data_IF_153686279014
#
_entry.id   IF_153686279014
#
_cell.length_a   1.000
_cell.length_b   1.000
_cell.length_c   1.000
_cell.angle_alpha   90.00
_cell.angle_beta   90.00
_cell.angle_gamma   90.00
#
_symmetry.space_group_name_H-M   'P 1'
#
loop_
_entity.id
_entity.type
_entity.pdbx_description
1 polymer ?
#
# COMPACT_ATOMS: atom_id res chain seq x y z
N UNK A 1 -12.46 -24.63 7.00
CA UNK A 1 -11.79 -22.97 6.70
C UNK A 1 -10.08 -22.91 5.92
N UNK A 2 -11.00 -21.91 4.81
CA UNK A 2 -9.44 -21.43 3.80
C UNK A 2 -8.51 -20.78 5.24
N UNK A 3 -7.55 -21.52 4.82
CA UNK A 3 -6.06 -21.01 6.09
C UNK A 3 -5.75 -19.89 4.46
N UNK A 4 -5.44 -18.90 4.52
CA UNK A 4 -5.08 -17.77 3.85
C UNK A 4 -3.72 -17.67 4.63
N UNK A 5 -2.54 -18.20 3.96
CA UNK A 5 -1.36 -17.49 4.50
C UNK A 5 -0.89 -15.99 3.70
N UNK A 6 -0.39 -14.89 4.51
CA UNK A 6 -0.27 -13.54 4.04
C UNK A 6 1.04 -13.49 4.18
N UNK A 7 1.43 -12.54 3.37
CA UNK A 7 3.01 -12.10 3.42
C UNK A 7 2.90 -10.79 3.39
N UNK A 8 3.58 -9.96 4.53
CA UNK A 8 3.98 -8.45 5.10
C UNK A 8 4.74 -7.78 4.48
N UNK A 9 5.45 -6.94 3.45
CA UNK A 9 6.43 -6.10 3.22
C UNK A 9 6.47 -4.88 3.70
N UNK A 10 7.30 -4.17 4.50
CA UNK A 10 7.17 -2.58 5.05
C UNK A 10 8.52 -2.07 5.33
N UNK A 11 8.69 -0.86 5.90
CA UNK A 11 9.57 -0.22 5.40
C UNK A 11 9.60 0.48 7.50
N UNK A 12 8.74 1.20 8.20
CA UNK A 12 8.43 1.30 9.23
C UNK A 12 7.44 0.51 10.24
N UNK A 13 7.95 0.26 11.34
CA UNK A 13 6.97 -0.43 12.36
C UNK A 13 5.76 0.10 12.15
N UNK A 14 5.15 1.64 12.05
CA UNK A 14 3.61 2.59 12.24
C UNK A 14 2.76 1.56 10.90
N UNK A 15 3.80 0.86 9.76
CA UNK A 15 2.47 0.56 8.95
C UNK A 15 2.63 -0.65 9.40
N UNK A 16 3.39 -1.93 9.70
CA UNK A 16 3.22 -3.10 10.35
C UNK A 16 2.14 -3.32 10.99
N UNK A 17 2.15 -2.36 12.53
CA UNK A 17 0.73 -2.30 13.09
C UNK A 17 -0.69 -2.38 13.46
N UNK A 18 -0.76 -1.34 12.10
CA UNK A 18 -2.20 -0.90 11.37
C UNK A 18 -2.27 -2.66 10.41
N UNK A 19 -1.40 -3.25 9.86
CA UNK A 19 -2.11 -4.39 9.04
C UNK A 19 -2.38 -5.83 10.18
N UNK A 20 -1.79 -6.01 11.25
CA UNK A 20 -1.39 -6.61 12.27
C UNK A 20 -2.59 -6.29 12.88
N UNK A 21 -3.21 -5.30 12.96
CA UNK A 21 -4.53 -4.52 13.57
C UNK A 21 -6.10 -5.50 12.89
N UNK A 22 -5.79 -5.55 11.29
CA UNK A 22 -6.55 -5.38 10.56
C UNK A 22 -6.47 -7.55 10.53
N UNK A 23 -5.46 -7.85 10.17
CA UNK A 23 -5.37 -9.08 9.51
C UNK A 23 -5.59 -10.05 10.64
N UNK A 24 -5.05 -9.74 12.14
CA UNK A 24 -5.24 -10.37 13.30
C UNK A 24 -7.08 -10.41 13.90
N UNK A 25 -7.86 -9.46 13.20
CA UNK A 25 -9.64 -10.16 12.94
C UNK A 25 -10.10 -11.07 12.27
N UNK A 26 -9.05 -11.67 11.12
CA UNK A 26 -9.22 -12.91 10.32
C UNK A 26 -8.96 -14.44 10.56
N UNK A 27 -9.54 -15.14 11.24
CA UNK A 27 -9.21 -16.45 11.72
C UNK A 27 -8.88 -17.06 10.57
N UNK A 28 -9.29 -16.81 9.54
CA UNK A 28 -9.16 -17.33 8.43
C UNK A 28 -7.54 -17.01 7.74
N UNK A 29 -6.93 -15.77 7.83
CA UNK A 29 -5.85 -15.11 7.88
C UNK A 29 -4.44 -15.84 8.70
N UNK A 30 -3.58 -16.05 8.19
CA UNK A 30 -1.81 -16.37 8.70
C UNK A 30 -1.05 -15.39 7.95
N UNK A 31 -0.16 -14.53 9.15
CA UNK A 31 0.79 -13.81 8.89
C UNK A 31 2.00 -15.12 9.01
N UNK A 32 2.77 -15.16 7.40
CA UNK A 32 3.46 -16.34 7.61
C UNK A 32 4.83 -15.58 7.24
N UNK A 33 5.70 -14.34 6.98
CA UNK A 33 6.40 -14.00 6.83
C UNK A 33 5.82 -11.84 7.00
N UNK A 34 7.20 -11.88 7.55
CA UNK A 34 7.46 -10.14 7.61
C UNK A 34 8.56 -9.52 7.16
N UNK A 35 8.70 -9.21 6.34
CA UNK A 35 10.53 -8.13 6.18
C UNK A 35 9.97 -6.47 5.54
N UNK A 36 11.49 -6.03 5.88
CA UNK A 36 11.78 -4.87 5.43
C UNK A 36 12.14 -4.98 4.04
N UNK A 37 11.86 -3.82 3.18
CA UNK A 37 12.40 -3.42 1.68
C UNK A 37 12.63 -2.14 1.51
N UNK A 38 13.13 -1.50 2.60
CA UNK A 38 13.16 -0.06 2.88
C UNK A 38 12.58 0.95 1.71
N UNK A 39 11.77 0.63 1.02
CA UNK A 39 10.79 1.69 0.03
C UNK A 39 11.21 1.04 -1.20
N UNK A 40 11.76 -0.01 -1.40
CA UNK A 40 12.86 -0.04 -3.05
C UNK A 40 12.44 -1.07 -3.70
N UNK A 41 12.37 -0.77 -4.43
CA UNK A 41 11.49 -1.82 -5.61
C UNK A 41 12.24 -3.13 -5.91
N UNK A 42 13.44 -2.96 -6.09
CA UNK A 42 14.13 -4.21 -6.09
C UNK A 42 14.57 -4.96 -5.14
N UNK A 43 14.62 -4.03 -3.66
CA UNK A 43 14.64 -4.67 -2.19
C UNK A 43 13.89 -5.68 -1.79
N UNK A 44 12.23 -5.01 -2.91
CA UNK A 44 11.19 -5.87 -2.36
C UNK A 44 10.68 -7.57 -3.24
N UNK A 45 11.56 -6.99 -4.26
CA UNK A 45 11.41 -8.10 -5.44
C UNK A 45 12.31 -9.27 -4.85
N UNK A 46 13.38 -9.01 -4.38
CA UNK A 46 14.81 -9.91 -3.60
C UNK A 46 13.61 -10.76 -2.54
N UNK A 47 13.00 -9.77 -1.60
CA UNK A 47 12.74 -10.39 -0.78
C UNK A 47 11.63 -11.34 -0.57
N UNK A 48 10.72 -10.50 -1.39
CA UNK A 48 9.18 -11.42 -1.95
C UNK A 48 9.16 -12.76 -2.67
N UNK A 49 10.62 -12.87 -3.89
CA UNK A 49 11.33 -13.71 -4.15
C UNK A 49 11.80 -15.27 -3.27
N UNK A 50 12.99 -14.83 -1.97
CA UNK A 50 12.94 -15.28 -1.32
C UNK A 50 12.07 -16.60 -0.21
N UNK A 51 10.81 -15.41 -0.26
CA UNK A 51 9.43 -16.36 0.72
C UNK A 51 9.35 -16.96 -0.18
N UNK A 52 8.89 -16.60 -1.73
CA UNK A 52 7.73 -17.70 -2.49
C UNK A 52 8.26 -18.80 -2.33
N UNK A 53 9.89 -18.80 -2.25
CA UNK A 53 10.64 -20.27 -2.11
C UNK A 53 10.06 -21.12 -0.95
N UNK A 54 9.50 -20.43 0.19
CA UNK A 54 9.94 -20.35 1.81
C UNK A 54 8.26 -20.93 1.35
N UNK A 55 7.42 -20.19 0.80
CA UNK A 55 5.86 -20.25 1.41
C UNK A 55 5.02 -20.36 0.18
N UNK A 56 4.95 -21.54 -0.99
CA UNK A 56 4.25 -21.29 -2.00
C UNK A 56 2.89 -21.38 -2.62
N UNK A 57 2.42 -21.42 -1.20
CA UNK A 57 0.66 -20.99 -1.01
C UNK A 57 0.38 -19.94 -0.40
N UNK A 58 0.88 -18.98 -0.81
CA UNK A 58 1.04 -17.60 0.12
C UNK A 58 -0.49 -17.18 -1.27
N UNK A 59 -1.03 -16.42 -0.39
CA UNK A 59 -2.40 -15.99 -1.04
C UNK A 59 -1.88 -14.63 -1.13
N UNK A 60 -1.81 -13.73 -0.45
CA UNK A 60 -1.81 -12.14 0.14
C UNK A 60 -0.03 -11.73 0.14
N UNK A 61 -0.13 -10.61 -0.82
CA UNK A 61 0.90 -9.83 -0.03
C UNK A 61 0.62 -8.01 0.12
N UNK A 62 1.04 -7.89 1.30
CA UNK A 62 0.93 -6.51 1.64
C UNK A 62 1.74 -5.63 1.68
N UNK A 63 1.80 -4.68 0.84
CA UNK A 63 2.93 -3.97 0.86
C UNK A 63 3.07 -2.22 1.42
N UNK A 64 4.31 -1.84 2.21
CA UNK A 64 3.75 -0.46 3.25
C UNK A 64 3.88 0.87 1.92
N UNK A 65 4.43 0.47 0.67
CA UNK A 65 4.16 1.49 -0.54
C UNK A 65 4.35 1.01 -1.81
N UNK A 66 3.73 1.52 -2.57
CA UNK A 66 3.33 1.30 -4.21
C UNK A 66 4.68 0.59 -5.08
N UNK A 67 6.28 1.19 -4.94
CA UNK A 67 6.93 1.21 -5.24
C UNK A 67 7.52 -0.60 -4.69
N UNK A 68 7.21 -0.68 -3.52
CA UNK A 68 7.67 -2.28 -3.33
C UNK A 68 6.64 -3.29 -3.63
N UNK A 69 5.39 -2.79 -4.25
CA UNK A 69 4.01 -3.65 -4.13
C UNK A 69 4.38 -3.82 -5.55
N UNK A 70 5.11 -2.85 -6.66
CA UNK A 70 5.36 -2.98 -8.08
C UNK A 70 6.52 -4.33 -8.18
N UNK A 71 7.35 -4.22 -7.22
CA UNK A 71 8.31 -5.26 -6.86
C UNK A 71 7.75 -6.47 -6.52
N UNK A 72 7.02 -6.88 -5.79
CA UNK A 72 6.87 -8.07 -5.55
C UNK A 72 5.52 -8.66 -6.84
N UNK A 73 4.69 -7.65 -7.48
CA UNK A 73 4.24 -8.26 -8.76
C UNK A 73 5.20 -8.33 -9.75
N UNK A 74 6.39 -7.99 -10.08
CA UNK A 74 7.75 -8.37 -10.56
C UNK A 74 8.26 -10.18 -10.34
N UNK A 75 8.24 -9.95 -8.65
CA UNK A 75 8.85 -11.20 -7.95
C UNK A 75 7.66 -12.74 -8.44
N UNK A 76 6.12 -11.91 -8.06
CA UNK A 76 5.24 -13.24 -8.36
C UNK A 76 5.03 -13.64 -9.89
N UNK A 77 5.28 -12.83 -11.13
CA UNK A 77 5.51 -12.94 -12.72
C UNK A 77 6.40 -13.74 -12.72
N UNK A 78 8.06 -13.52 -11.99
CA UNK A 78 8.99 -14.03 -12.42
C UNK A 78 8.99 -15.91 -12.11
N UNK A 79 7.98 -15.76 -10.56
CA UNK A 79 8.07 -16.86 -10.03
C UNK A 79 6.72 -17.93 -11.00
N UNK A 80 6.13 -17.65 -11.70
CA UNK A 80 4.87 -18.04 -12.93
C UNK A 80 3.78 -18.43 -12.01
N UNK A 81 3.51 -17.67 -10.81
CA UNK A 81 2.50 -17.58 -9.81
C UNK A 81 1.42 -16.97 -10.12
N UNK A 82 0.35 -16.97 -9.82
CA UNK A 82 -0.96 -16.24 -10.10
C UNK A 82 -1.95 -16.22 -8.75
N UNK A 83 -2.78 -15.73 -8.98
CA UNK A 83 -4.05 -15.59 -8.07
C UNK A 83 -3.28 -15.15 -6.29
N UNK A 84 -2.61 -14.32 -6.47
CA UNK A 84 -1.83 -13.74 -5.54
C UNK A 84 -2.30 -12.60 -5.52
N UNK A 85 -2.99 -12.04 -3.81
CA UNK A 85 -3.68 -10.68 -4.25
C UNK A 85 -2.21 -9.51 -3.20
N UNK A 86 -2.46 -8.92 -4.15
CA UNK A 86 -1.41 -7.85 -3.82
C UNK A 86 -1.77 -6.20 -3.78
N UNK A 87 -1.23 -5.57 -2.67
CA UNK A 87 -1.92 -4.62 -2.20
C UNK A 87 -0.64 -3.69 -2.07
N UNK A 88 -0.79 -2.60 -1.99
CA UNK A 88 -0.17 -1.62 -1.82
C UNK A 88 -0.70 -0.14 -1.07
N UNK A 89 0.56 0.82 -0.90
CA UNK A 89 -0.11 2.26 -0.63
C UNK A 89 0.52 3.35 -1.46
N UNK A 90 -0.04 4.73 -1.87
CA UNK A 90 0.35 5.50 -2.28
C UNK A 90 -0.86 6.14 -3.26
N UNK A 91 -1.13 5.05 -4.03
CA UNK A 91 -1.75 5.64 -5.59
C UNK A 91 -1.26 5.87 -6.59
N UNK A 92 0.06 5.27 -6.92
CA UNK A 92 1.22 5.75 -7.64
C UNK A 92 0.48 5.32 -9.34
N UNK A 93 0.75 6.10 -9.83
CA UNK A 93 0.51 5.41 -11.42
C UNK A 93 1.04 4.45 -12.22
N UNK A 94 1.84 3.62 -11.92
CA UNK A 94 2.55 2.43 -11.81
C UNK A 94 1.51 1.33 -10.82
N UNK A 95 1.10 1.43 -9.82
CA UNK A 95 0.22 0.77 -8.97
C UNK A 95 -1.21 0.64 -9.69
N UNK A 96 -1.46 2.07 -10.53
CA UNK A 96 -2.74 1.95 -11.17
C UNK A 96 -2.46 1.11 -12.42
N UNK A 97 -1.92 0.87 -13.15
CA UNK A 97 -1.64 0.23 -14.16
C UNK A 97 -1.71 -0.96 -14.04
N UNK A 98 -0.86 -1.46 -12.56
CA UNK A 98 -0.54 -2.99 -12.54
C UNK A 98 -1.92 -3.11 -12.06
N UNK A 99 -2.57 -2.56 -11.31
CA UNK A 99 -4.80 -2.90 -11.10
C UNK A 99 -4.98 -3.12 -12.33
N UNK A 100 -4.77 -2.25 -13.04
CA UNK A 100 -5.42 -2.50 -14.49
C UNK A 100 -5.31 -3.59 -15.25
N UNK A 101 -4.31 -3.90 -15.15
CA UNK A 101 -3.62 -4.92 -15.88
C UNK A 101 -4.02 -6.46 -15.15
N UNK A 102 -4.57 -6.20 -13.68
CA UNK A 102 -4.82 -7.78 -13.31
C UNK A 102 -3.50 -8.09 -11.81
N UNK A 103 -2.73 -7.23 -11.89
CA UNK A 103 -1.27 -8.21 -11.36
C UNK A 103 -1.46 -7.50 -9.70
N UNK A 104 -1.91 -6.52 -9.95
CA UNK A 104 -2.40 -5.52 -8.24
C UNK A 104 -4.18 -5.64 -7.67
N UNK A 105 -4.19 -6.12 -6.50
CA UNK A 105 -5.54 -6.33 -5.97
C UNK A 105 -6.10 -4.37 -6.32
N UNK A 106 -5.10 -3.71 -5.61
CA UNK A 106 -5.65 -2.19 -4.97
C UNK A 106 -4.19 -1.63 -4.53
N UNK A 107 -4.38 -0.28 -3.96
CA UNK A 107 -3.75 0.21 -3.30
C UNK A 107 -4.75 1.54 -2.93
N UNK A 108 -4.31 1.76 -1.85
CA UNK A 108 -4.70 2.70 -0.68
C UNK A 108 -3.92 4.50 -0.96
N UNK A 109 -4.90 5.10 -2.02
CA UNK A 109 -4.37 6.52 -2.17
C UNK A 109 -4.15 7.39 -1.06
N UNK A 110 -2.99 7.72 -0.82
CA UNK A 110 -2.88 9.33 0.50
C UNK A 110 -2.80 10.40 -1.01
N UNK A 111 -4.09 10.63 -0.35
CA UNK A 111 -4.64 12.25 -1.18
C UNK A 111 -3.52 13.54 -0.61
N UNK A 112 -2.00 12.95 -1.55
CA UNK A 112 -0.99 14.03 -1.56
C UNK A 112 -1.62 15.42 -1.83
N UNK A 113 -2.51 15.62 -2.49
CA UNK A 113 -2.40 17.22 -3.39
C UNK A 113 -3.65 17.65 -2.20
N UNK A 114 -4.21 16.98 -1.38
CA UNK A 114 -5.11 17.62 -0.41
C UNK A 114 -4.06 17.75 0.78
N UNK A 115 -2.96 17.14 1.11
CA UNK A 115 -2.44 16.94 2.47
C UNK A 115 -1.55 18.24 2.34
N UNK A 116 -0.79 18.52 0.61
CA UNK A 116 -0.15 19.78 0.42
C UNK A 116 -0.72 21.20 0.60
N UNK A 117 -2.00 21.27 -0.12
CA UNK A 117 -3.13 22.33 -0.14
C UNK A 117 -3.22 22.67 1.72
N UNK A 118 -3.57 21.86 2.53
CA UNK A 118 -3.68 21.56 3.59
C UNK A 118 -2.76 22.15 4.63
N UNK A 119 -1.51 21.92 4.18
CA UNK A 119 -0.38 22.32 4.94
C UNK A 119 0.06 24.21 4.45
N UNK A 120 -0.25 24.19 3.09
CA UNK A 120 0.25 25.62 2.58
C UNK A 120 -1.01 26.32 3.52
N UNK A 121 -2.29 26.00 3.71
CA UNK A 121 -3.33 26.99 4.14
C UNK A 121 -3.41 27.37 4.85
N UNK A 122 -2.46 26.34 6.36
CA UNK A 122 -2.33 26.14 7.90
C UNK A 122 -1.37 27.19 7.88
N UNK A 123 -0.23 27.06 6.81
CA UNK A 123 1.05 27.86 7.40
C UNK A 123 0.98 29.41 6.90
N UNK A 124 -0.26 29.77 6.41
CA UNK A 124 -0.27 30.75 5.50
C UNK A 124 -1.21 31.79 7.08
N UNK A 125 -2.19 30.98 7.29
CA UNK A 125 -2.86 31.11 8.80
C UNK A 125 -2.07 31.44 9.59
N UNK A 126 -1.12 30.46 9.72
CA UNK A 126 -0.31 30.66 11.00
C UNK A 126 0.79 32.01 10.70
N UNK A 127 0.95 32.14 9.91
CA UNK A 127 2.38 33.89 9.40
C UNK A 127 1.66 34.41 10.00
N UNK A 128 -0.16 34.54 9.47
CA UNK A 128 -1.21 35.95 9.29
C UNK A 128 -1.45 35.98 11.00
N UNK A 129 -1.92 35.12 11.83
CA UNK A 129 -2.63 35.17 13.05
C UNK A 129 -1.73 34.97 14.03
N UNK A 130 -0.81 33.81 14.16
CA UNK A 130 0.22 33.76 14.86
C UNK A 130 -0.78 31.83 15.35
N UNK A 131 -1.89 31.55 14.82
CA UNK A 131 -2.47 30.02 15.34
C UNK A 131 -2.82 29.61 13.98
N UNK A 132 -3.47 28.49 13.70
CA UNK A 132 -4.13 27.63 12.71
C UNK A 132 -5.58 27.42 13.13
N UNK A 133 -5.57 27.36 14.27
CA UNK A 133 -7.07 27.36 14.75
C UNK A 133 -7.82 25.86 14.49
N UNK A 134 -6.53 25.06 14.56
CA UNK A 134 -6.68 23.81 14.00
C UNK A 134 -5.82 22.62 15.21
N UNK A 135 -6.76 21.39 15.19
CA UNK A 135 -5.57 20.49 16.35
C UNK A 135 -4.37 20.32 15.62
N UNK A 136 -3.46 19.90 16.39
CA UNK A 136 -2.12 19.52 15.84
C UNK A 136 -2.47 18.18 15.02
N UNK A 137 -2.97 17.44 15.51
CA UNK A 137 -3.34 16.34 14.38
C UNK A 137 -4.43 15.94 13.59
N UNK A 138 -3.87 16.57 12.14
CA UNK A 138 -5.32 16.44 11.24
C UNK A 138 -4.98 15.20 10.45
N UNK A 139 -6.15 14.07 10.09
CA UNK A 139 -6.00 13.47 9.85
C UNK A 139 -7.12 13.60 8.22
N UNK A 140 -6.31 13.11 6.81
CA UNK A 140 -6.63 12.51 6.09
C UNK A 140 -7.29 11.40 5.39
N UNK A 141 -8.49 11.12 5.17
CA UNK A 141 -8.70 9.34 4.82
C UNK A 141 -8.15 9.51 3.57
N UNK A 142 -7.79 7.60 3.84
CA UNK A 142 -7.54 7.42 2.10
C UNK A 142 -8.55 6.63 1.42
N UNK A 143 -8.09 6.84 0.00
CA UNK A 143 -9.41 6.32 -0.88
C UNK A 143 -8.75 4.59 -1.45
N UNK A 144 -9.80 4.10 -0.72
CA UNK A 144 -9.14 2.79 -1.93
C UNK A 144 -9.25 2.36 -2.87
N UNK A 145 -8.55 2.10 -3.76
CA UNK A 145 -8.37 2.55 -5.22
C UNK A 145 -8.05 0.89 -5.92
N UNK A 146 -9.35 0.39 -6.55
CA UNK A 146 -9.76 -1.05 -7.17
C UNK A 146 -9.58 -1.08 -8.38
N UNK A 147 -9.89 -2.55 -9.37
CA UNK A 147 -10.10 -2.54 -10.33
C UNK A 147 -11.24 -1.52 -11.01
N UNK A 148 -12.11 -1.43 -9.53
CA UNK A 148 -13.81 -0.94 -9.92
C UNK A 148 -13.67 1.28 -10.35
N UNK A 149 -12.15 1.42 -9.82
CA UNK A 149 -12.63 2.89 -9.64
C UNK A 149 -10.62 3.09 -9.97
N UNK A 150 -10.52 2.40 -10.74
CA UNK A 150 -8.85 2.97 -10.62
C UNK A 150 -8.78 3.60 -12.04
N UNK A 151 -9.65 3.53 -13.04
CA UNK A 151 -9.61 4.84 -14.45
C UNK A 151 -10.31 6.01 -13.76
N UNK A 152 -10.39 6.47 -12.36
CA UNK A 152 -10.34 7.61 -11.80
C UNK A 152 -9.43 8.33 -11.06
N UNK A 153 -8.24 7.45 -11.27
CA UNK A 153 -7.17 8.06 -10.34
C UNK A 153 -5.81 8.59 -11.70
N UNK A 154 -5.57 9.56 -11.76
CA UNK A 154 -4.35 9.87 -12.13
C UNK A 154 -3.55 10.72 -11.57
N UNK A 155 -2.11 10.69 -11.47
CA UNK A 155 -1.15 11.52 -11.00
C UNK A 155 -1.65 11.95 -9.65
N UNK A 156 -1.81 10.53 -8.56
CA UNK A 156 -2.09 10.67 -7.19
C UNK A 156 -3.25 11.72 -6.64
N UNK A 157 -4.25 11.60 -7.83
CA UNK A 157 -5.42 12.66 -7.56
C UNK A 157 -6.69 11.69 -7.94
N UNK A 158 -7.54 11.69 -7.02
CA UNK A 158 -8.88 10.65 -7.52
C UNK A 158 -10.06 11.73 -8.03
N UNK A 159 -10.53 11.50 -9.09
CA UNK A 159 -11.60 12.35 -9.98
C UNK A 159 -12.88 11.88 -9.56
N UNK A 160 -13.93 12.16 -8.95
CA UNK A 160 -15.36 11.91 -8.61
C UNK A 160 -16.08 11.75 -9.91
#
# INVERSE_FOLDING_TARGET
MLNTSVFYIYCLRRNSKAFHEVVDQYPGMKMVAQQTANWEQTEAYQKVETILQSNPDIKGILCGNDTMAVGAVAAVKNAGLKDIAIVGVDGSDEAAAAIKDGYMTGTALQQAALIAEMAVEQADKYLKTGSTGLDEKQLVDCIAITKDNVDKLKTFVYKE
#
